data_IF_100792624974
#
_entry.id   IF_100792624974
#
_cell.length_a   1.000
_cell.length_b   1.000
_cell.length_c   1.000
_cell.angle_alpha   90.00
_cell.angle_beta   90.00
_cell.angle_gamma   90.00
#
_symmetry.space_group_name_H-M   'P 1'
#
loop_
_entity.id
_entity.type
_entity.pdbx_description
1 polymer ?
#
# COMPACT_ATOMS: atom_id res chain seq x y z
N UNK A 1 6.20 14.22 7.45
CA UNK A 1 6.62 13.05 7.35
C UNK A 1 6.73 12.52 6.28
N UNK A 2 8.18 11.47 5.51
CA UNK A 2 8.09 11.18 4.70
C UNK A 2 7.69 9.83 4.70
N UNK A 3 7.33 9.28 3.71
CA UNK A 3 6.38 8.01 3.71
C UNK A 3 7.50 6.75 3.87
N UNK A 4 8.33 6.57 4.47
CA UNK A 4 9.48 5.38 4.84
C UNK A 4 9.52 5.78 6.20
N UNK A 5 9.32 6.76 6.83
CA UNK A 5 9.19 7.03 8.34
C UNK A 5 7.76 6.66 8.87
N UNK A 6 6.41 6.37 7.60
CA UNK A 6 5.56 6.00 7.87
C UNK A 6 5.55 4.46 8.10
N UNK A 7 6.42 4.48 7.11
CA UNK A 7 6.85 2.59 7.13
C UNK A 7 7.33 2.10 8.40
N UNK A 8 8.33 3.02 8.79
CA UNK A 8 9.32 1.97 10.09
C UNK A 8 8.21 2.06 11.39
N UNK A 9 7.72 3.86 11.59
CA UNK A 9 6.62 3.68 12.56
C UNK A 9 5.46 2.62 12.39
N UNK A 10 4.69 2.25 11.71
CA UNK A 10 4.25 1.29 11.48
C UNK A 10 4.21 -0.25 11.58
N UNK A 11 5.49 -0.71 10.90
CA UNK A 11 6.24 -2.03 11.22
C UNK A 11 6.64 -2.07 12.74
N UNK A 12 7.30 -1.23 13.18
CA UNK A 12 7.63 -1.07 14.42
C UNK A 12 6.24 -1.29 15.60
N UNK A 13 4.97 -0.92 15.31
CA UNK A 13 3.67 -0.97 15.96
C UNK A 13 3.38 -2.56 15.63
N UNK A 14 3.63 -3.35 14.37
CA UNK A 14 2.86 -4.08 14.42
C UNK A 14 3.69 -4.95 15.24
N UNK A 15 5.36 -5.47 15.02
CA UNK A 15 6.00 -5.41 15.91
C UNK A 15 5.82 -5.70 17.81
N UNK A 16 5.94 -5.10 17.83
CA UNK A 16 4.89 -4.43 19.25
C UNK A 16 3.81 -5.07 19.82
N UNK A 17 2.85 -5.61 18.09
CA UNK A 17 1.71 -6.03 18.87
C UNK A 17 1.94 -7.88 18.64
N UNK A 18 2.97 -7.98 18.14
CA UNK A 18 3.23 -9.36 17.56
C UNK A 18 2.95 -9.70 16.73
N UNK A 19 2.20 -9.15 15.43
CA UNK A 19 1.64 -9.51 14.30
C UNK A 19 1.87 -9.54 13.13
N UNK A 20 3.96 -9.60 12.77
CA UNK A 20 4.00 -9.84 11.97
C UNK A 20 3.72 -11.65 11.29
N UNK A 21 3.61 -11.18 9.92
CA UNK A 21 2.84 -12.41 9.21
C UNK A 21 4.85 -13.18 9.21
N UNK A 22 4.72 -14.75 8.83
CA UNK A 22 5.73 -15.81 8.93
C UNK A 22 6.13 -15.38 7.83
N UNK A 23 5.40 -15.24 6.62
CA UNK A 23 6.10 -15.19 5.02
C UNK A 23 5.81 -14.00 4.53
N UNK A 24 6.30 -13.68 3.54
CA UNK A 24 6.12 -12.33 2.20
C UNK A 24 4.66 -12.46 1.96
N UNK A 25 4.41 -13.75 1.44
CA UNK A 25 3.01 -14.18 0.82
C UNK A 25 2.05 -14.03 1.38
N UNK A 26 2.26 -14.70 2.90
CA UNK A 26 1.01 -14.43 3.88
C UNK A 26 0.70 -12.81 3.87
N UNK A 27 1.72 -11.82 4.35
CA UNK A 27 1.75 -10.19 4.16
C UNK A 27 1.36 -9.50 3.19
N UNK A 28 1.47 -10.11 2.06
CA UNK A 28 0.88 -9.94 0.56
C UNK A 28 -0.71 -10.53 0.63
N UNK A 29 -0.88 -11.45 0.71
CA UNK A 29 -2.41 -11.92 0.88
C UNK A 29 -3.36 -10.73 2.19
N UNK A 30 -2.77 -10.04 2.83
CA UNK A 30 -3.41 -9.45 3.66
C UNK A 30 -3.32 -8.04 2.67
N UNK A 31 -2.68 -7.62 2.11
CA UNK A 31 -2.60 -6.56 1.32
C UNK A 31 -4.08 -6.95 0.27
N UNK A 32 -4.28 -7.81 -0.45
CA UNK A 32 -5.62 -8.64 -0.88
C UNK A 32 -6.48 -8.47 -0.18
N UNK A 33 -6.84 -8.74 1.10
CA UNK A 33 -7.65 -8.63 2.14
C UNK A 33 -8.11 -7.02 2.19
N UNK A 34 -7.43 -6.54 2.33
CA UNK A 34 -7.89 -5.05 2.79
C UNK A 34 -8.28 -4.38 1.33
N UNK A 35 -7.94 -4.88 0.29
CA UNK A 35 -8.82 -4.33 -1.48
C UNK A 35 -9.79 -4.84 -1.04
N UNK A 36 -10.16 -6.51 -0.33
CA UNK A 36 -11.38 -7.03 -0.41
C UNK A 36 -12.21 -5.63 0.00
N UNK A 37 -11.99 -5.12 1.59
CA UNK A 37 -12.81 -4.32 2.43
C UNK A 37 -13.25 -3.39 1.53
N UNK A 38 -12.00 -2.55 1.16
CA UNK A 38 -12.09 -1.39 0.07
C UNK A 38 -13.27 -1.62 -1.02
N UNK A 39 -13.34 -2.52 -1.56
CA UNK A 39 -14.20 -3.04 -2.95
C UNK A 39 -16.03 -3.46 -2.00
N UNK A 40 -15.73 -3.72 -0.24
CA UNK A 40 -17.06 -3.88 -0.34
C UNK A 40 -17.16 -2.32 0.10
N UNK A 41 -16.82 -1.52 0.84
CA UNK A 41 -17.59 -0.28 0.61
C UNK A 41 -17.60 0.58 -0.62
N UNK A 42 -17.29 0.03 -2.06
CA UNK A 42 -17.63 0.53 -2.86
C UNK A 42 -18.99 -0.04 -3.80
N UNK A 43 -19.64 -0.91 -3.57
CA UNK A 43 -20.78 -1.45 -3.52
C UNK A 43 -21.97 -0.83 -4.00
N UNK A 44 -21.71 0.45 -3.39
CA UNK A 44 -23.20 1.23 -3.53
C UNK A 44 -23.29 1.92 -4.76
N UNK A 45 -23.85 3.36 -4.66
CA UNK A 45 -24.02 4.40 -5.90
C UNK A 45 -22.55 5.01 -6.01
N UNK A 46 -22.26 5.63 -4.50
CA UNK A 46 -21.10 6.03 -3.88
C UNK A 46 -20.38 5.37 -3.33
N UNK A 47 -18.72 5.36 -2.97
CA UNK A 47 -18.18 4.69 -1.43
C UNK A 47 -18.72 5.26 -0.31
N UNK A 48 -18.53 4.42 0.70
CA UNK A 48 -19.37 4.99 1.86
C UNK A 48 -18.03 5.70 2.53
N UNK A 49 -18.19 6.29 3.37
CA UNK A 49 -17.39 7.32 4.41
C UNK A 49 -16.20 5.78 4.93
N UNK A 50 -16.34 4.89 4.92
CA UNK A 50 -15.15 3.96 5.18
C UNK A 50 -13.88 3.48 4.37
N UNK A 51 -14.57 3.97 3.12
CA UNK A 51 -13.55 3.60 2.19
C UNK A 51 -12.37 4.44 2.47
N UNK A 52 -12.36 5.50 3.24
CA UNK A 52 -10.60 6.44 3.31
C UNK A 52 -10.09 5.07 4.29
N UNK A 53 -10.71 4.47 5.44
CA UNK A 53 -10.07 3.67 6.12
C UNK A 53 -9.44 2.58 5.54
N UNK A 54 -10.00 1.70 4.69
CA UNK A 54 -9.54 1.10 4.07
C UNK A 54 -8.54 1.26 3.16
N UNK A 55 -7.99 2.16 1.95
CA UNK A 55 -7.50 2.52 1.56
C UNK A 55 -5.97 3.11 2.30
N UNK A 56 -6.51 3.67 3.42
CA UNK A 56 -5.42 3.64 4.66
C UNK A 56 -4.82 2.17 5.19
N UNK A 57 -5.24 1.02 5.01
CA UNK A 57 -5.03 -0.09 5.29
C UNK A 57 -4.24 -0.53 4.40
N UNK A 58 -4.90 -0.32 3.07
CA UNK A 58 -3.95 -0.88 2.02
C UNK A 58 -2.39 -0.16 2.09
N UNK A 59 -2.18 1.06 2.06
CA UNK A 59 -1.46 1.96 2.39
C UNK A 59 -0.03 1.12 3.04
N UNK A 60 -0.75 0.54 4.15
CA UNK A 60 -0.15 0.30 5.73
C UNK A 60 0.66 -0.94 5.75
N UNK A 61 -0.44 -1.76 5.02
CA UNK A 61 0.14 -3.16 4.67
C UNK A 61 1.50 -3.19 3.57
N UNK A 62 1.02 -2.20 2.58
CA UNK A 62 2.50 -2.48 1.79
C UNK A 62 3.57 -1.82 1.87
N UNK A 63 3.14 -0.55 2.90
CA UNK A 63 4.65 0.08 3.34
C UNK A 63 5.33 -0.89 4.67
N UNK A 64 4.48 -1.63 5.33
CA UNK A 64 4.99 -2.49 6.00
C UNK A 64 6.27 -3.91 5.22
N UNK A 65 4.98 -4.69 4.69
CA UNK A 65 6.08 -5.59 3.39
C UNK A 65 7.33 -4.71 3.07
N UNK A 66 7.44 -2.70 2.81
CA UNK A 66 8.20 -2.50 1.85
C UNK A 66 9.55 -2.30 2.98
N UNK A 67 9.11 -2.21 4.32
CA UNK A 67 10.27 -1.69 5.33
C UNK A 67 10.66 -3.06 5.67
N UNK A 68 9.99 -4.25 5.91
CA UNK A 68 10.38 -5.33 5.97
C UNK A 68 11.67 -6.27 5.28
N UNK A 69 10.85 -5.69 3.96
CA UNK A 69 12.11 -6.29 3.07
C UNK A 69 13.10 -5.40 2.57
N UNK A 70 13.12 -4.18 3.46
CA UNK A 70 14.60 -3.22 3.13
C UNK A 70 14.69 -2.49 1.83
N UNK A 71 12.84 -2.19 1.48
CA UNK A 71 12.71 -1.34 0.09
C UNK A 71 12.53 0.11 0.74
N UNK A 72 13.25 0.93 0.01
CA UNK A 72 12.77 2.19 -0.09
C UNK A 72 11.78 2.75 -1.21
N UNK A 73 10.61 2.72 -0.41
CA UNK A 73 9.66 2.68 -1.07
C UNK A 73 9.10 4.17 -1.99
N UNK A 74 9.99 5.01 -0.97
CA UNK A 74 9.85 6.65 -1.82
C UNK A 74 10.26 6.52 -2.77
N UNK A 75 11.52 6.23 -3.15
CA UNK A 75 12.75 5.94 -4.72
C UNK A 75 11.77 5.47 -5.74
N UNK A 76 11.43 3.96 -5.20
CA UNK A 76 10.60 3.09 -6.02
C UNK A 76 9.58 4.07 -6.94
N UNK A 77 8.98 4.56 -6.16
CA UNK A 77 7.29 5.32 -6.64
C UNK A 77 8.08 6.51 -7.39
N UNK A 78 9.05 7.25 -6.74
CA UNK A 78 9.44 8.67 -7.73
C UNK A 78 10.12 7.71 -8.97
N UNK A 79 10.90 6.70 -8.82
CA UNK A 79 11.44 6.09 -10.38
C UNK A 79 10.55 5.76 -11.39
N UNK A 80 9.19 4.84 -10.69
CA UNK A 80 8.12 4.31 -11.04
C UNK A 80 7.35 5.83 -11.53
N UNK A 81 6.72 6.18 -11.33
CA UNK A 81 6.68 7.87 -11.82
C UNK A 81 7.37 8.62 -13.10
N UNK A 82 8.49 8.82 -12.73
CA UNK A 82 9.61 9.16 -14.05
C UNK A 82 9.37 8.20 -15.15
N UNK A 83 9.40 6.58 -14.43
CA UNK A 83 8.93 5.52 -15.78
C UNK A 83 7.85 5.80 -16.77
N UNK A 84 6.44 6.33 -15.93
CA UNK A 84 5.36 6.31 -16.21
C UNK A 84 5.23 7.72 -17.30
N UNK A 85 5.86 8.67 -16.96
CA UNK A 85 5.94 9.91 -17.63
C UNK A 85 6.13 9.64 -19.27
N UNK A 86 7.59 9.27 -18.73
CA UNK A 86 8.66 8.71 -20.26
C UNK A 86 7.43 7.72 -21.38
N UNK A 87 6.84 6.54 -20.82
CA UNK A 87 6.34 6.24 -21.19
C UNK A 87 4.80 6.75 -21.94
N UNK A 88 4.50 7.87 -21.34
CA UNK A 88 3.18 8.65 -22.02
C UNK A 88 2.16 7.98 -22.39
N UNK A 89 1.18 8.14 -21.57
CA UNK A 89 -0.63 8.05 -22.22
C UNK A 89 -0.63 6.58 -21.89
N UNK A 90 0.28 5.49 -21.94
CA UNK A 90 -0.48 4.14 -22.52
C UNK A 90 -0.69 4.00 -23.90
N UNK A 91 0.30 4.44 -24.88
CA UNK A 91 0.03 4.57 -26.24
C UNK A 91 -1.48 4.73 -27.04
N UNK A 92 -2.08 6.10 -26.15
CA UNK A 92 -3.33 6.67 -26.23
C UNK A 92 -2.80 7.96 -26.68
N UNK A 93 -2.86 8.21 -28.50
CA UNK A 93 -2.27 9.32 -28.97
C UNK A 93 -3.35 10.74 -28.63
N UNK A 94 -2.48 11.61 -27.76
CA UNK A 94 -3.33 12.70 -27.77
C UNK A 94 -4.33 13.38 -28.86
#
# INVERSE_FOLDING_TARGET
MDINKIAEQNYDWVERMGWHNKTTLEALALVASEVGEAINECRGAKPTDNFKEELADIVLRVLDIAHWQGINMEQALLDKMKKNEQRGTRGRIK
#
